data_IF_436865581863
#
_entry.id   IF_436865581863
#
_cell.length_a   1.000
_cell.length_b   1.000
_cell.length_c   1.000
_cell.angle_alpha   90.00
_cell.angle_beta   90.00
_cell.angle_gamma   90.00
#
_symmetry.space_group_name_H-M   'P 1'
#
loop_
_entity.id
_entity.type
_entity.pdbx_description
1 polymer ?
#
# COMPACT_ATOMS: atom_id res chain seq x y z
N UNK A 1 -7.01 9.95 -15.34
CA UNK A 1 -7.53 8.74 -14.89
C UNK A 1 -6.26 8.92 -13.61
N UNK A 2 -7.31 8.52 -12.58
CA UNK A 2 -7.06 8.76 -11.18
C UNK A 2 -6.73 7.24 -10.67
N UNK A 3 -5.48 7.09 -9.98
CA UNK A 3 -4.80 6.49 -8.90
C UNK A 3 -4.44 6.90 -7.39
N UNK A 4 -5.28 5.99 -6.69
CA UNK A 4 -4.73 6.18 -5.46
C UNK A 4 -3.80 5.02 -4.69
N UNK A 5 -2.72 5.80 -4.13
CA UNK A 5 -1.56 4.62 -3.45
C UNK A 5 -2.11 4.74 -1.89
N UNK A 6 -2.88 3.73 -1.44
CA UNK A 6 -3.03 3.74 -0.09
C UNK A 6 -1.69 2.90 0.26
N UNK A 7 -1.26 3.12 1.33
CA UNK A 7 -0.15 2.28 2.32
C UNK A 7 0.20 3.22 3.59
N UNK A 8 1.38 2.97 4.21
CA UNK A 8 2.09 3.94 5.19
C UNK A 8 3.09 4.68 4.83
N UNK A 9 3.86 4.75 5.82
CA UNK A 9 5.26 5.75 5.75
C UNK A 9 5.58 5.85 4.37
N UNK A 10 6.10 4.63 3.86
CA UNK A 10 6.78 4.87 2.73
C UNK A 10 6.14 5.69 1.62
N UNK A 11 4.52 5.37 1.48
CA UNK A 11 3.60 6.16 0.17
C UNK A 11 3.52 7.67 1.15
N UNK A 12 3.63 7.70 2.48
CA UNK A 12 2.85 9.12 3.37
C UNK A 12 4.36 10.17 2.68
N UNK A 13 5.46 9.36 2.38
CA UNK A 13 6.75 10.16 2.35
C UNK A 13 7.69 10.25 3.74
N UNK A 14 7.70 9.90 4.26
CA UNK A 14 8.38 9.90 5.81
C UNK A 14 9.66 9.76 5.17
N UNK A 15 10.54 10.88 5.65
CA UNK A 15 11.87 10.95 6.07
C UNK A 15 12.62 11.62 4.43
N UNK A 16 11.42 12.03 3.89
CA UNK A 16 12.15 12.75 2.38
C UNK A 16 11.09 13.91 2.47
N UNK A 17 11.34 15.20 1.79
CA UNK A 17 10.54 16.74 1.19
C UNK A 17 9.49 16.36 0.76
N UNK A 18 8.48 16.63 0.79
CA UNK A 18 7.27 16.49 0.19
C UNK A 18 7.03 15.95 -1.91
N UNK A 19 7.70 17.12 -2.09
CA UNK A 19 8.21 17.03 -3.62
C UNK A 19 9.01 15.98 -3.95
N UNK A 20 9.86 15.41 -3.09
CA UNK A 20 10.81 13.97 -3.35
C UNK A 20 10.47 12.63 -3.15
N UNK A 21 8.61 13.28 -2.27
CA UNK A 21 7.95 11.32 -2.42
C UNK A 21 7.78 11.01 -3.50
N UNK A 22 7.48 9.68 -3.83
CA UNK A 22 7.42 9.21 -4.88
C UNK A 22 6.02 9.45 -5.45
N UNK A 23 5.29 9.28 -4.56
CA UNK A 23 3.63 9.71 -5.39
C UNK A 23 4.03 11.13 -5.86
N UNK A 24 4.92 11.68 -5.33
CA UNK A 24 4.67 13.49 -5.85
C UNK A 24 5.43 13.11 -7.26
N UNK A 25 6.16 12.99 -7.25
CA UNK A 25 7.56 12.55 -8.38
C UNK A 25 6.35 11.65 -9.63
N UNK A 26 5.37 10.70 -9.27
CA UNK A 26 4.47 10.32 -10.37
C UNK A 26 3.84 11.59 -10.85
N UNK A 27 3.27 12.42 -10.23
CA UNK A 27 2.06 12.88 -10.65
C UNK A 27 2.91 14.40 -10.83
N UNK A 28 4.49 14.37 -11.29
CA UNK A 28 5.04 15.27 -12.54
C UNK A 28 5.15 15.04 -13.52
N UNK A 29 5.72 13.30 -13.40
CA UNK A 29 5.99 12.78 -14.51
C UNK A 29 4.89 12.13 -15.26
N UNK A 30 4.06 11.92 -15.14
CA UNK A 30 2.90 11.15 -15.30
C UNK A 30 1.42 12.17 -15.83
N UNK A 31 0.40 11.79 -16.83
CA UNK A 31 -0.18 12.65 -16.58
C UNK A 31 -1.32 12.11 -16.18
N UNK A 32 -1.46 11.10 -15.14
CA UNK A 32 -2.29 10.57 -14.36
C UNK A 32 -2.33 11.82 -12.59
N UNK A 33 -3.61 11.47 -12.31
CA UNK A 33 -3.57 11.73 -11.10
C UNK A 33 -3.18 10.95 -10.04
N UNK A 34 -2.59 10.97 -9.29
CA UNK A 34 -2.06 10.04 -8.11
C UNK A 34 -2.10 11.12 -6.79
N UNK A 35 -3.43 9.65 -5.82
CA UNK A 35 -3.72 9.90 -4.96
C UNK A 35 -3.33 10.19 -3.76
N UNK A 36 -1.94 10.30 -2.35
CA UNK A 36 -1.83 9.73 -2.07
C UNK A 36 -2.39 9.46 -0.26
N UNK A 37 -2.88 8.74 -0.10
CA UNK A 37 -3.61 7.74 0.50
C UNK A 37 -2.18 7.15 1.96
N UNK A 38 -1.08 7.38 2.28
CA UNK A 38 -0.08 7.18 3.26
C UNK A 38 -0.73 7.44 4.51
N UNK A 39 -0.23 6.55 5.42
CA UNK A 39 -0.65 7.19 6.87
C UNK A 39 0.66 6.48 7.59
N UNK A 40 1.60 6.92 8.30
CA UNK A 40 2.36 6.59 9.20
C UNK A 40 1.81 5.44 10.02
N UNK A 41 3.38 4.48 9.89
CA UNK A 41 2.83 3.45 10.90
C UNK A 41 1.50 2.09 10.72
N UNK A 42 0.97 2.56 9.44
CA UNK A 42 0.11 1.97 9.12
C UNK A 42 0.07 0.33 8.94
N UNK A 43 -0.93 -0.58 9.25
CA UNK A 43 -0.62 -1.78 9.24
C UNK A 43 -2.32 -2.19 7.81
N UNK A 44 -1.97 -3.39 7.40
CA UNK A 44 -2.74 -3.67 6.52
C UNK A 44 -3.97 -3.86 6.83
N UNK A 45 -4.11 -4.05 8.49
CA UNK A 45 -5.45 -4.05 9.24
C UNK A 45 -5.65 -2.47 9.31
N UNK A 46 -5.06 -1.72 9.45
CA UNK A 46 -5.44 -0.02 9.44
C UNK A 46 -6.17 0.04 7.95
N UNK A 47 -5.22 -0.33 6.45
CA UNK A 47 -5.52 0.02 5.45
C UNK A 47 -7.21 -0.75 5.20
N UNK A 48 -7.49 -1.82 5.60
CA UNK A 48 -8.59 -2.33 5.52
C UNK A 48 -9.64 -1.08 6.21
N UNK A 49 -9.81 -1.17 7.43
CA UNK A 49 -10.60 -0.04 8.12
C UNK A 49 -10.63 1.08 7.13
N UNK A 50 -9.87 1.72 6.17
CA UNK A 50 -9.88 2.84 5.48
C UNK A 50 -10.28 2.61 4.66
N UNK A 51 -10.45 1.67 3.94
CA UNK A 51 -10.59 1.45 2.32
C UNK A 51 -11.66 2.24 1.93
N UNK A 52 -12.88 1.93 1.99
CA UNK A 52 -13.73 2.46 1.40
C UNK A 52 -13.82 3.83 1.01
N UNK A 53 -13.48 4.59 2.47
CA UNK A 53 -13.17 6.08 2.88
C UNK A 53 -12.01 6.60 1.81
N UNK A 54 -11.02 6.34 1.91
CA UNK A 54 -9.83 6.85 1.33
C UNK A 54 -9.84 6.34 -0.45
N UNK A 55 -10.11 4.73 -0.55
CA UNK A 55 -10.20 4.43 -1.63
C UNK A 55 -11.43 4.20 -2.74
N UNK A 56 -12.59 3.55 -1.91
CA UNK A 56 -13.56 3.45 -2.86
C UNK A 56 -14.28 5.24 -3.53
N UNK A 57 -14.46 5.73 -2.63
CA UNK A 57 -15.22 7.58 -2.51
C UNK A 57 -14.11 8.02 -3.56
N UNK A 58 -13.35 7.52 -3.76
CA UNK A 58 -11.92 8.43 -4.87
C UNK A 58 -12.56 8.07 -6.14
N UNK A 59 -12.92 7.01 -6.43
CA UNK A 59 -13.46 6.31 -7.81
C UNK A 59 -12.12 5.98 -8.59
N UNK A 60 -11.08 5.17 -8.02
CA UNK A 60 -10.05 5.74 -8.98
C UNK A 60 -9.87 4.54 -10.01
N UNK A 61 -9.34 4.31 -10.83
CA UNK A 61 -9.61 3.05 -11.99
C UNK A 61 -8.12 2.22 -11.45
N UNK A 62 -7.15 2.62 -10.89
CA UNK A 62 -6.08 1.45 -9.78
C UNK A 62 -6.14 1.98 -8.48
N UNK A 63 -5.69 1.23 -7.93
CA UNK A 63 -4.97 1.59 -6.69
C UNK A 63 -3.89 0.69 -6.00
N UNK A 64 -3.16 1.37 -5.90
CA UNK A 64 -1.59 0.56 -5.44
C UNK A 64 -1.71 0.42 -3.94
N UNK A 65 -1.07 -0.53 -3.23
CA UNK A 65 -1.11 -0.97 -2.11
C UNK A 65 0.09 -1.43 -1.71
N UNK A 66 0.38 -1.09 -0.71
CA UNK A 66 1.74 -1.58 0.35
C UNK A 66 1.70 -3.17 0.73
N UNK A 67 3.08 -3.31 1.17
CA UNK A 67 2.84 -4.89 1.27
C UNK A 67 3.14 -5.41 2.22
N UNK A 68 2.68 -4.38 3.69
CA UNK A 68 2.38 -4.85 4.98
C UNK A 68 3.69 -5.31 6.05
N UNK A 69 4.90 -4.35 5.99
CA UNK A 69 6.16 -4.06 6.30
C UNK A 69 5.76 -3.71 7.81
N UNK A 70 4.57 -3.09 8.26
CA UNK A 70 4.62 -2.43 9.54
C UNK A 70 4.04 -3.59 10.13
N UNK A 71 3.23 -4.48 9.58
CA UNK A 71 2.49 -5.88 10.42
C UNK A 71 3.75 -6.70 10.73
N UNK A 72 4.61 -6.53 9.85
CA UNK A 72 5.79 -7.64 9.77
C UNK A 72 6.53 -7.10 11.14
N UNK A 73 6.70 -5.42 11.04
CA UNK A 73 7.78 -4.59 12.36
C UNK A 73 7.10 -5.27 13.77
N UNK A 74 5.41 -5.12 13.57
CA UNK A 74 4.69 -5.43 14.82
C UNK A 74 4.74 -6.93 15.28
N UNK A 75 5.33 -7.88 14.34
CA UNK A 75 5.09 -9.27 15.08
C UNK A 75 3.57 -9.84 14.79
N UNK A 76 3.24 -9.04 13.60
CA UNK A 76 2.21 -10.12 13.03
C UNK A 76 2.11 -11.57 12.26
N UNK A 77 1.30 -12.24 12.29
CA UNK A 77 1.15 -13.50 11.64
C UNK A 77 1.17 -13.53 10.07
N UNK A 78 2.04 -14.16 9.40
CA UNK A 78 2.08 -13.97 8.06
C UNK A 78 0.83 -13.95 7.35
N UNK A 79 0.00 -15.39 8.30
CA UNK A 79 -1.35 -16.17 7.56
C UNK A 79 -2.50 -14.41 7.89
N UNK A 80 -2.71 -14.12 9.07
CA UNK A 80 -3.35 -12.43 9.10
C UNK A 80 -3.04 -11.65 8.32
N UNK A 81 -1.68 -11.39 8.02
CA UNK A 81 -1.32 -10.37 6.48
C UNK A 81 -1.90 -11.19 5.51
N UNK A 82 -1.55 -11.78 5.14
CA UNK A 82 -2.16 -12.91 3.61
C UNK A 82 -3.74 -12.34 3.54
N UNK A 83 -4.18 -12.35 4.38
CA UNK A 83 -5.75 -12.69 4.73
C UNK A 83 -5.97 -11.34 4.02
N UNK A 84 -5.50 -10.23 4.78
CA UNK A 84 -5.90 -8.56 4.81
C UNK A 84 -5.61 -8.02 3.04
N UNK A 85 -4.59 -8.54 2.96
CA UNK A 85 -3.83 -8.44 1.40
C UNK A 85 -5.01 -8.55 0.33
N UNK A 86 -5.08 -10.24 0.97
CA UNK A 86 -6.48 -10.85 -0.29
C UNK A 86 -8.18 -10.07 0.05
N UNK A 87 -7.95 -9.40 0.92
CA UNK A 87 -9.32 -9.03 1.08
C UNK A 87 -9.19 -7.56 0.75
N UNK A 88 -8.01 -6.80 0.59
CA UNK A 88 -8.05 -5.94 -0.23
C UNK A 88 -8.10 -5.93 -1.61
N UNK A 89 -7.54 -6.73 -2.08
CA UNK A 89 -7.69 -7.18 -3.56
C UNK A 89 -8.70 -7.44 -4.01
N UNK A 90 -9.90 -8.32 -3.25
CA UNK A 90 -11.17 -8.41 -3.49
C UNK A 90 -12.03 -6.76 -3.08
N UNK A 91 -11.14 -6.64 -2.19
CA UNK A 91 -12.84 -5.15 -2.29
C UNK A 91 -12.41 -3.92 -3.70
N UNK A 92 -10.69 -4.32 -4.25
CA UNK A 92 -11.28 -3.47 -5.16
C UNK A 92 -11.53 -3.83 -6.12
N UNK A 93 -11.54 -5.80 -6.78
CA UNK A 93 -12.29 -5.99 -7.71
C UNK A 93 -13.90 -5.68 -7.67
N UNK A 94 -14.23 -5.88 -6.39
CA UNK A 94 -15.86 -6.03 -6.08
C UNK A 94 -15.72 -4.16 -6.39
N UNK A 95 -15.35 -3.15 -6.30
CA UNK A 95 -15.62 -1.86 -6.67
C UNK A 95 -14.91 -1.53 -8.17
N UNK A 96 -14.91 -2.34 -8.65
CA UNK A 96 -14.38 -1.88 -10.06
C UNK A 96 -13.25 -1.39 -10.59
N UNK A 97 -12.10 -1.64 -9.54
CA UNK A 97 -10.63 -1.31 -9.24
C UNK A 97 -9.90 -1.79 -9.56
N UNK A 98 -8.82 -1.60 -10.29
CA UNK A 98 -7.53 -2.90 -10.51
C UNK A 98 -6.36 -2.68 -9.57
N UNK A 99 -5.97 -3.66 -8.28
CA UNK A 99 -5.10 -3.52 -7.66
C UNK A 99 -4.16 -3.78 -8.13
N UNK A 100 -3.03 -3.05 -7.44
CA UNK A 100 -1.67 -3.52 -7.72
C UNK A 100 -0.44 -3.31 -6.61
N UNK A 101 -0.14 -4.34 -6.29
CA UNK A 101 0.59 -4.86 -5.40
C UNK A 101 1.66 -4.51 -4.86
N UNK A 102 2.26 -3.28 -4.41
CA UNK A 102 3.90 -2.70 -4.38
C UNK A 102 4.94 -3.40 -3.13
N UNK A 103 5.84 -4.19 -3.85
CA UNK A 103 7.15 -4.83 -2.76
C UNK A 103 7.98 -4.36 -2.78
N UNK A 104 7.70 -3.29 -1.57
CA UNK A 104 8.54 -2.70 -1.31
C UNK A 104 9.71 -3.62 -0.13
N UNK A 105 11.05 -2.75 -0.97
CA UNK A 105 12.14 -3.45 -0.08
C UNK A 105 12.18 -3.08 1.78
N UNK A 106 12.54 -3.73 2.23
CA UNK A 106 12.35 -4.22 3.47
C UNK A 106 13.88 -3.28 3.51
N UNK A 107 14.59 -2.72 5.36
CA UNK A 107 15.67 -2.59 5.43
C UNK A 107 16.23 -4.09 5.82
N UNK A 108 15.76 -4.63 6.07
CA UNK A 108 16.50 -6.06 6.57
C UNK A 108 15.39 -7.03 5.46
N UNK A 109 15.76 -7.48 4.24
CA UNK A 109 15.37 -8.19 3.25
C UNK A 109 15.19 -9.80 3.28
N UNK A 110 16.42 -10.30 3.86
CA UNK A 110 16.70 -11.37 4.33
C UNK A 110 15.70 -11.96 5.46
N UNK A 111 15.95 -11.08 6.69
CA UNK A 111 14.91 -11.57 7.85
C UNK A 111 13.51 -11.25 6.96
N UNK A 112 12.91 -10.65 6.13
CA UNK A 112 11.71 -9.96 5.83
C UNK A 112 10.98 -11.82 5.32
N UNK A 113 11.94 -11.87 4.16
CA UNK A 113 12.22 -12.81 3.16
C UNK A 113 11.84 -14.16 3.71
N UNK A 114 12.70 -14.20 4.92
CA UNK A 114 13.14 -15.85 6.25
C UNK A 114 11.14 -16.09 6.69
N UNK A 115 10.60 -14.73 7.01
CA UNK A 115 9.61 -14.73 8.26
C UNK A 115 8.66 -15.02 7.03
N UNK A 116 7.94 -14.42 5.57
CA UNK A 116 7.38 -13.75 4.99
C UNK A 116 7.32 -14.36 3.05
N UNK A 117 7.73 -15.49 3.38
CA UNK A 117 8.11 -15.98 1.78
C UNK A 117 7.54 -15.80 0.83
N UNK A 118 6.21 -15.58 0.90
CA UNK A 118 4.67 -16.09 0.34
C UNK A 118 4.74 -14.36 -0.24
N UNK A 119 5.52 -12.88 0.13
CA UNK A 119 5.26 -11.90 -0.45
C UNK A 119 6.35 -11.69 -0.94
N UNK A 120 7.28 -12.27 -1.42
CA UNK A 120 8.50 -12.23 -1.99
C UNK A 120 8.84 -13.03 -3.36
N UNK A 121 8.58 -14.56 -3.19
CA UNK A 121 8.96 -15.33 -4.02
C UNK A 121 7.62 -15.71 -4.66
#
# INVERSE_FOLDING_TARGET
MRIVCLGDSFTQGFGVEEQECWVSLLNREMPWEFVNKGVNGDTTTGLLARFHRDVVEEKPRYVFLDDGFNDFLAGAERGGVQANMMSLVHQAYHNNIVPVVLMIPAGNAKQFKQHWPAFID
#
